data_IF_103491045740
#
_entry.id   IF_103491045740
#
_cell.length_a   1.000
_cell.length_b   1.000
_cell.length_c   1.000
_cell.angle_alpha   90.00
_cell.angle_beta   90.00
_cell.angle_gamma   90.00
#
_symmetry.space_group_name_H-M   'P 1'
#
loop_
_entity.id
_entity.type
_entity.pdbx_description
1 polymer ?
#
# COMPACT_ATOMS: atom_id res chain seq x y z
N UNK A 1 -4.34 -41.78 68.47
CA UNK A 1 -5.18 -41.36 67.10
C UNK A 1 -4.81 -39.89 66.56
N UNK A 2 -4.42 -38.79 67.14
CA UNK A 2 -3.85 -37.60 66.57
C UNK A 2 -2.55 -37.52 65.50
N UNK A 3 -1.53 -38.23 66.09
CA UNK A 3 -0.40 -38.48 65.43
C UNK A 3 -0.61 -39.07 64.13
N UNK A 4 -1.57 -39.72 63.91
CA UNK A 4 -1.91 -40.21 62.47
C UNK A 4 -2.47 -39.41 61.86
N UNK A 5 -3.66 -38.70 62.55
CA UNK A 5 -4.05 -37.48 61.81
C UNK A 5 -3.18 -36.52 61.13
N UNK A 6 -2.49 -36.00 61.88
CA UNK A 6 -1.40 -35.08 61.82
C UNK A 6 -0.24 -35.44 59.77
N UNK A 7 0.00 -36.80 60.68
CA UNK A 7 1.04 -37.23 59.63
C UNK A 7 -0.15 -37.56 58.18
N UNK A 8 -1.12 -37.97 58.21
CA UNK A 8 -1.77 -38.13 56.89
C UNK A 8 -2.19 -36.41 56.57
N UNK A 9 -2.82 -35.38 57.08
CA UNK A 9 -2.72 -33.67 56.60
C UNK A 9 -1.67 -33.83 56.10
N UNK A 10 -0.43 -33.98 56.97
CA UNK A 10 0.96 -33.36 56.49
C UNK A 10 1.25 -33.58 55.17
N UNK A 11 1.11 -35.46 54.48
CA UNK A 11 1.14 -36.16 53.32
C UNK A 11 0.31 -35.50 52.59
N UNK A 12 -0.83 -35.12 52.73
CA UNK A 12 -2.00 -33.98 51.85
C UNK A 12 -1.65 -32.79 51.93
N UNK A 13 -1.09 -32.04 52.72
CA UNK A 13 -0.59 -30.39 51.94
C UNK A 13 0.81 -30.87 51.24
N UNK A 14 1.65 -31.61 51.24
CA UNK A 14 2.78 -31.84 50.37
C UNK A 14 2.32 -32.42 49.00
N UNK A 15 1.56 -33.38 48.63
CA UNK A 15 1.07 -33.81 47.85
C UNK A 15 0.25 -32.26 47.02
N UNK A 16 -0.21 -32.19 47.83
CA UNK A 16 -1.16 -30.75 46.98
C UNK A 16 -0.12 -29.61 46.58
N UNK A 17 0.89 -29.27 47.45
CA UNK A 17 1.75 -28.16 46.96
C UNK A 17 2.51 -28.68 45.69
N UNK A 18 2.87 -30.11 45.84
CA UNK A 18 3.30 -30.76 44.49
C UNK A 18 2.63 -30.71 43.49
N UNK A 19 1.35 -30.91 43.39
CA UNK A 19 0.91 -30.86 41.99
C UNK A 19 0.38 -29.96 41.12
N UNK A 20 -0.08 -28.25 42.34
CA UNK A 20 0.60 -26.99 42.23
C UNK A 20 1.65 -26.55 41.72
N UNK A 21 2.39 -26.95 41.82
CA UNK A 21 4.10 -26.82 40.99
C UNK A 21 3.95 -27.20 39.67
N UNK A 22 3.82 -28.40 39.64
CA UNK A 22 3.91 -29.57 38.42
C UNK A 22 2.68 -28.93 37.01
N UNK A 23 1.43 -28.36 37.92
CA UNK A 23 0.46 -27.62 37.15
C UNK A 23 1.03 -26.14 36.65
N UNK A 24 1.63 -25.52 37.41
CA UNK A 24 2.07 -24.06 37.29
C UNK A 24 3.28 -24.26 36.60
N UNK A 25 4.37 -25.23 36.78
CA UNK A 25 5.45 -25.49 35.44
C UNK A 25 4.84 -25.80 34.14
N UNK A 26 3.95 -26.68 34.05
CA UNK A 26 3.49 -26.85 32.69
C UNK A 26 2.85 -26.15 32.35
N UNK A 27 1.82 -24.79 32.87
CA UNK A 27 1.21 -24.15 32.15
C UNK A 27 2.02 -22.49 32.00
N UNK A 28 3.28 -22.38 32.47
CA UNK A 28 3.63 -21.60 32.64
C UNK A 28 4.86 -21.69 31.11
N UNK A 29 5.77 -23.25 31.03
CA UNK A 29 6.31 -23.94 30.00
C UNK A 29 5.49 -23.32 28.66
N UNK A 30 3.91 -23.90 28.90
CA UNK A 30 3.19 -24.07 27.08
C UNK A 30 2.87 -22.60 26.85
N UNK A 31 2.73 -21.61 27.78
CA UNK A 31 2.60 -20.17 27.34
C UNK A 31 4.27 -19.86 27.05
N UNK A 32 4.79 -19.81 27.22
CA UNK A 32 6.50 -19.65 26.86
C UNK A 32 6.76 -20.17 25.45
N UNK A 33 6.36 -21.35 25.36
CA UNK A 33 5.81 -21.61 23.89
C UNK A 33 5.25 -21.39 22.66
N UNK A 34 3.77 -20.69 23.40
CA UNK A 34 2.69 -20.19 22.70
C UNK A 34 3.27 -18.56 22.70
N UNK A 35 4.03 -17.69 23.35
CA UNK A 35 4.55 -16.85 22.98
C UNK A 35 6.15 -17.11 22.01
N UNK A 36 6.79 -17.80 22.39
CA UNK A 36 8.06 -17.83 21.27
C UNK A 36 6.95 -18.25 19.61
N UNK A 37 5.80 -18.88 19.37
CA UNK A 37 5.65 -19.37 17.94
C UNK A 37 4.83 -17.82 17.62
N UNK A 38 4.26 -17.44 18.45
CA UNK A 38 3.62 -16.25 18.27
C UNK A 38 4.43 -14.85 17.99
N UNK A 39 5.85 -14.89 18.63
CA UNK A 39 6.99 -13.87 18.41
C UNK A 39 7.45 -14.37 17.09
N UNK A 40 7.88 -15.40 16.37
CA UNK A 40 8.28 -15.60 14.97
C UNK A 40 7.31 -15.88 14.20
N UNK A 41 6.22 -15.79 14.13
CA UNK A 41 5.31 -16.00 13.12
C UNK A 41 5.09 -14.24 12.86
N UNK A 42 5.23 -13.38 13.91
CA UNK A 42 4.98 -11.74 13.95
C UNK A 42 6.30 -10.98 13.27
N UNK A 43 7.43 -11.83 13.37
CA UNK A 43 8.54 -11.27 13.11
C UNK A 43 8.82 -11.99 11.59
N UNK A 44 8.48 -13.04 11.06
CA UNK A 44 8.37 -13.42 9.71
C UNK A 44 6.82 -12.54 8.75
N UNK A 45 5.93 -12.42 9.90
CA UNK A 45 5.20 -11.47 9.13
C UNK A 45 5.54 -10.34 8.28
N UNK A 46 6.33 -9.37 9.51
CA UNK A 46 6.84 -8.09 9.39
C UNK A 46 8.11 -8.00 8.47
N UNK A 47 8.97 -8.80 8.67
CA UNK A 47 9.94 -8.85 7.36
C UNK A 47 9.76 -8.87 6.30
N UNK A 48 8.59 -10.11 6.17
CA UNK A 48 7.94 -9.97 4.54
C UNK A 48 7.04 -8.58 3.91
N UNK A 49 6.31 -7.73 5.08
CA UNK A 49 5.80 -6.53 4.91
C UNK A 49 7.21 -5.36 4.16
N UNK A 50 8.02 -5.62 4.92
CA UNK A 50 9.23 -4.66 4.97
C UNK A 50 9.30 -4.83 3.40
N UNK A 51 9.66 -6.00 3.14
CA UNK A 51 10.37 -6.38 1.77
C UNK A 51 9.51 -5.79 0.97
N UNK A 52 8.10 -6.28 1.06
CA UNK A 52 6.48 -5.84 -0.18
C UNK A 52 7.24 -4.17 -0.13
N UNK A 53 7.11 -3.56 0.87
CA UNK A 53 7.34 -1.68 1.29
C UNK A 53 8.16 -1.39 0.29
N UNK A 54 9.59 -1.79 0.72
CA UNK A 54 10.83 -1.48 0.20
C UNK A 54 11.14 -1.86 -1.61
N UNK A 55 10.10 -3.06 -1.93
CA UNK A 55 9.69 -3.43 -3.60
C UNK A 55 9.11 -2.32 -4.38
N UNK A 56 8.16 -1.52 -3.40
CA UNK A 56 6.96 -0.70 -4.00
C UNK A 56 7.80 0.80 -3.90
N UNK A 57 8.54 0.85 -2.43
CA UNK A 57 9.26 2.08 -3.22
C UNK A 57 9.83 2.31 -3.82
N UNK A 58 10.93 0.91 -4.63
CA UNK A 58 11.45 1.03 -5.51
C UNK A 58 11.02 1.11 -7.15
N UNK A 59 9.45 0.72 -6.90
CA UNK A 59 8.75 0.60 -7.91
C UNK A 59 8.40 1.79 -7.74
N UNK A 60 7.77 2.53 -7.29
CA UNK A 60 7.34 4.07 -7.15
C UNK A 60 8.59 5.27 -7.12
N UNK A 61 9.87 5.04 -6.54
CA UNK A 61 10.75 5.49 -7.61
C UNK A 61 11.29 5.96 -8.73
N UNK A 62 11.20 4.89 -9.17
CA UNK A 62 10.87 4.14 -10.93
C UNK A 62 10.20 5.29 -10.99
N UNK A 63 8.66 5.19 -11.21
CA UNK A 63 7.69 6.03 -11.54
C UNK A 63 8.36 6.91 -11.31
N UNK A 64 8.07 7.81 -9.89
CA UNK A 64 8.43 8.85 -9.68
C UNK A 64 9.38 9.83 -10.28
N UNK A 65 10.45 9.03 -10.97
CA UNK A 65 11.71 9.99 -11.29
C UNK A 65 11.94 9.88 -12.98
N UNK A 66 11.03 9.17 -13.28
CA UNK A 66 11.36 8.95 -14.89
C UNK A 66 10.07 10.16 -15.49
N UNK A 67 10.83 10.82 -16.16
CA UNK A 67 9.54 11.77 -16.61
C UNK A 67 8.98 11.55 -17.69
N UNK A 68 7.62 11.85 -17.07
CA UNK A 68 6.42 10.98 -17.98
C UNK A 68 6.62 11.27 -18.76
N UNK A 69 7.11 9.77 -20.21
CA UNK A 69 7.38 9.24 -21.45
C UNK A 69 6.91 10.56 -22.23
N UNK A 70 8.01 11.46 -22.52
CA UNK A 70 7.64 12.55 -23.63
C UNK A 70 6.72 12.43 -24.66
N UNK A 71 5.58 12.89 -24.68
CA UNK A 71 4.34 12.81 -25.90
C UNK A 71 5.22 14.13 -26.61
N UNK A 72 4.86 13.55 -27.99
CA UNK A 72 4.95 14.38 -28.82
C UNK A 72 3.86 14.71 -29.79
N UNK A 73 3.12 15.45 -29.95
CA UNK A 73 1.64 15.46 -30.99
C UNK A 73 2.03 16.59 -31.68
N UNK A 74 2.89 16.02 -33.14
CA UNK A 74 3.10 16.50 -34.21
C UNK A 74 1.23 17.37 -35.24
N UNK A 75 1.42 18.10 -35.47
CA UNK A 75 0.06 18.78 -36.07
C UNK A 75 1.20 19.28 -37.51
N UNK A 76 0.21 18.96 -38.73
CA UNK A 76 0.53 19.69 -39.82
C UNK A 76 -0.62 20.69 -40.30
N UNK A 77 -0.45 20.98 -41.51
CA UNK A 77 -1.09 22.28 -42.16
C UNK A 77 -1.73 22.92 -41.45
N UNK A 78 -1.02 23.56 -39.78
CA UNK A 78 -2.19 24.19 -39.15
C UNK A 78 -2.26 25.68 -39.27
N UNK A 79 -1.96 26.34 -40.93
CA UNK A 79 -2.45 27.33 -41.44
C UNK A 79 -3.34 27.32 -41.81
N UNK A 80 -3.74 26.12 -42.52
CA UNK A 80 -4.83 25.85 -43.64
C UNK A 80 -6.34 25.16 -42.53
N UNK A 81 -5.86 25.02 -41.20
CA UNK A 81 -7.25 24.92 -40.29
C UNK A 81 -7.44 25.79 -39.91
N UNK A 82 -6.68 27.16 -39.67
CA UNK A 82 -6.95 28.31 -39.12
C UNK A 82 -7.69 29.14 -40.48
N UNK A 83 -7.00 28.39 -41.66
CA UNK A 83 -8.24 29.48 -42.77
C UNK A 83 -9.62 28.68 -42.91
N UNK A 84 -10.11 27.81 -42.25
CA UNK A 84 -11.14 26.82 -42.45
C UNK A 84 -12.33 27.55 -41.46
N UNK A 85 -11.25 28.42 -40.11
CA UNK A 85 -12.36 28.78 -39.04
C UNK A 85 -13.47 30.05 -39.67
N UNK A 86 -14.43 30.03 -39.13
CA UNK A 86 -15.20 31.46 -39.35
C UNK A 86 -14.85 32.15 -38.81
N UNK A 87 -14.51 33.47 -39.63
CA UNK A 87 -14.37 34.82 -38.75
C UNK A 87 -15.06 35.73 -37.97
N UNK A 88 -16.36 35.23 -38.14
CA UNK A 88 -17.60 35.22 -37.61
C UNK A 88 -17.41 34.84 -35.81
N UNK A 89 -16.29 34.06 -35.53
CA UNK A 89 -15.84 33.41 -33.80
C UNK A 89 -16.79 32.52 -33.24
N UNK A 90 -17.67 32.23 -33.99
CA UNK A 90 -18.94 31.32 -33.05
C UNK A 90 -18.37 29.97 -32.66
N UNK A 91 -17.43 29.67 -33.38
CA UNK A 91 -16.75 28.26 -32.56
C UNK A 91 -15.40 27.96 -32.94
N UNK A 92 -14.54 28.08 -32.05
CA UNK A 92 -12.74 27.93 -32.57
C UNK A 92 -13.25 26.04 -32.75
N UNK A 93 -12.07 25.51 -33.68
CA UNK A 93 -12.45 24.21 -33.81
C UNK A 93 -11.49 23.54 -32.81
N UNK A 94 -11.73 22.52 -31.58
CA UNK A 94 -11.11 22.08 -31.13
C UNK A 94 -10.24 20.91 -31.70
N UNK A 95 -9.12 20.83 -31.22
CA UNK A 95 -8.60 19.23 -32.00
C UNK A 95 -7.97 18.41 -30.98
N UNK A 96 -8.08 17.35 -31.04
CA UNK A 96 -8.17 16.18 -30.30
C UNK A 96 -6.82 15.46 -31.05
N UNK A 97 -6.02 15.12 -29.69
CA UNK A 97 -4.64 14.10 -30.09
C UNK A 97 -5.46 12.75 -29.84
N UNK A 98 -4.74 11.46 -30.57
CA UNK A 98 -5.14 10.52 -30.27
C UNK A 98 -5.08 10.00 -29.43
N UNK A 99 -5.32 9.23 -28.46
CA UNK A 99 -5.70 8.44 -27.01
C UNK A 99 -4.32 7.72 -26.79
N UNK A 100 -3.83 8.51 -25.74
CA UNK A 100 -2.37 8.08 -25.26
C UNK A 100 -2.21 7.76 -23.89
N UNK A 101 -1.38 6.76 -23.50
CA UNK A 101 -0.93 6.18 -21.74
C UNK A 101 0.13 6.96 -21.15
N UNK A 102 -0.02 7.63 -19.90
CA UNK A 102 1.02 8.66 -19.34
C UNK A 102 0.54 8.92 -17.84
N UNK A 103 1.44 8.79 -17.01
CA UNK A 103 1.42 9.01 -15.41
C UNK A 103 0.53 7.42 -14.86
N UNK A 104 0.66 6.23 -15.56
CA UNK A 104 -0.28 5.59 -14.71
C UNK A 104 -1.74 5.50 -15.25
N UNK A 105 -2.08 6.49 -16.09
CA UNK A 105 -3.74 6.51 -16.44
C UNK A 105 -3.72 6.16 -17.96
N UNK A 106 -4.51 5.98 -18.27
CA UNK A 106 -4.83 5.00 -19.88
C UNK A 106 -6.07 5.79 -20.81
N UNK A 107 -5.57 6.21 -21.45
CA UNK A 107 -6.82 6.77 -22.87
C UNK A 107 -6.69 8.31 -22.48
N UNK A 108 -5.44 8.99 -22.21
CA UNK A 108 -5.45 10.47 -22.01
C UNK A 108 -5.44 10.76 -23.21
N UNK A 109 -6.12 12.77 -23.78
CA UNK A 109 -5.88 12.88 -25.23
C UNK A 109 -5.75 14.72 -24.59
N UNK A 110 -4.63 15.36 -25.85
CA UNK A 110 -4.68 16.60 -25.61
C UNK A 110 -5.34 17.41 -26.11
N UNK A 111 -5.88 18.29 -26.01
CA UNK A 111 -7.54 18.83 -26.23
C UNK A 111 -6.40 20.75 -26.83
N UNK A 112 -6.85 21.03 -27.85
CA UNK A 112 -5.88 22.36 -28.31
C UNK A 112 -7.09 23.14 -28.56
N UNK A 113 -7.73 24.16 -28.05
CA UNK A 113 -8.22 25.31 -28.84
C UNK A 113 -7.63 26.50 -28.48
N UNK A 114 -8.44 27.43 -29.93
CA UNK A 114 -8.12 28.55 -30.39
C UNK A 114 -9.14 29.55 -29.34
N UNK A 115 -8.73 29.85 -28.57
CA UNK A 115 -9.21 31.28 -27.75
C UNK A 115 -8.98 32.81 -28.44
N UNK A 116 -9.87 33.21 -29.18
CA UNK A 116 -9.73 34.85 -30.14
C UNK A 116 -8.93 35.32 -28.86
N UNK A 117 -8.35 36.29 -28.87
CA UNK A 117 -7.64 37.34 -28.32
C UNK A 117 -8.66 38.63 -28.75
N UNK A 118 -9.08 38.98 -27.90
CA UNK A 118 -10.29 40.01 -27.49
C UNK A 118 -9.07 41.47 -28.23
N UNK A 119 -9.33 41.81 -29.22
CA UNK A 119 -9.22 43.16 -30.47
C UNK A 119 -9.13 44.63 -28.98
N UNK A 120 -9.52 44.72 -28.29
CA UNK A 120 -9.41 45.93 -26.99
C UNK A 120 -8.18 46.14 -26.50
N UNK A 121 -6.94 46.50 -27.38
CA UNK A 121 -5.61 47.29 -26.42
C UNK A 121 -5.15 48.35 -27.72
#
# INVERSE_FOLDING_TARGET
EIGNVLHLLDEKVEAATQEYRDMNQSSTSELGERLAIGLMKHESRLGCLEDHHGSLRVAVSRVANIPTRRIEWRLHNVSEWFSLCDPDGSAAPAWSSPAFDAAGTVGLRLELRHTPVPEDR
#
